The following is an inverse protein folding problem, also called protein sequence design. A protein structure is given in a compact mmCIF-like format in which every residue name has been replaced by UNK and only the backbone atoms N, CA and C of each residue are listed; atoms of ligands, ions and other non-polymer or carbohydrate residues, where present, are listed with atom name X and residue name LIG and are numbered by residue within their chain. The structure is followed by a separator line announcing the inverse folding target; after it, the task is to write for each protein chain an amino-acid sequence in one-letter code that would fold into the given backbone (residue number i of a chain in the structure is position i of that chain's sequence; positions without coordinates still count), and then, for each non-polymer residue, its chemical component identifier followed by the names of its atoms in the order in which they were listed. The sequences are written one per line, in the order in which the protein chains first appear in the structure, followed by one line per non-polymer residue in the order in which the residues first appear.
data_IF_755101118246
#
_entry.id   IF_755101118246
#
_cell.length_a   1.000
_cell.length_b   1.000
_cell.length_c   1.000
_cell.angle_alpha   90.00
_cell.angle_beta   90.00
_cell.angle_gamma   90.00
#
_symmetry.space_group_name_H-M   'P 1'
#
loop_
_entity.id
_entity.type
_entity.pdbx_description
1 polymer ?
#
# COMPACT_ATOMS: atom_id res chain seq x y z
N UNK A 1 46.59 -3.04 45.88
CA UNK A 1 47.54 -1.78 45.24
C UNK A 1 47.68 -1.43 44.73
N UNK A 2 47.13 0.62 44.61
CA UNK A 2 47.23 1.76 43.96
C UNK A 2 46.81 1.30 42.42
N UNK A 3 45.96 2.12 41.67
CA UNK A 3 45.86 2.92 40.60
C UNK A 3 46.72 4.04 40.53
N UNK A 4 47.02 4.98 39.56
CA UNK A 4 46.99 5.37 38.49
C UNK A 4 47.94 5.94 37.75
N UNK A 5 47.62 6.19 36.40
CA UNK A 5 48.72 7.64 35.92
C UNK A 5 47.99 6.92 34.23
N UNK A 6 47.74 8.11 33.44
CA UNK A 6 47.33 9.57 33.20
C UNK A 6 48.77 10.33 32.61
N UNK A 7 48.16 11.14 31.64
CA UNK A 7 49.07 12.34 30.95
C UNK A 7 50.21 11.80 30.10
N UNK A 8 50.32 13.02 28.59
CA UNK A 8 49.88 14.08 28.15
C UNK A 8 49.69 14.07 26.92
N UNK A 9 49.22 15.48 26.76
CA UNK A 9 48.48 15.96 25.25
C UNK A 9 49.99 16.88 25.11
N UNK A 10 50.55 17.09 23.76
CA UNK A 10 50.49 18.68 23.24
C UNK A 10 50.64 18.93 21.45
N UNK A 11 50.33 19.36 21.36
CA UNK A 11 49.85 19.99 19.52
C UNK A 11 50.78 20.77 18.36
N UNK A 12 50.35 21.59 18.18
CA UNK A 12 51.06 22.47 16.78
C UNK A 12 50.70 21.44 15.16
N UNK A 13 50.82 22.32 14.21
CA UNK A 13 50.31 23.46 13.93
C UNK A 13 49.39 23.04 12.31
N UNK A 14 48.49 24.36 11.64
CA UNK A 14 48.85 25.77 11.64
C UNK A 14 47.93 26.44 10.96
N UNK A 15 47.71 27.49 10.83
CA UNK A 15 46.59 27.98 10.23
C UNK A 15 47.23 28.41 8.60
N UNK A 16 46.70 28.68 7.27
CA UNK A 16 46.61 29.50 7.15
C UNK A 16 44.91 29.45 6.18
N UNK A 17 44.50 31.07 6.18
CA UNK A 17 43.72 31.27 5.13
C UNK A 17 43.93 31.88 3.87
N UNK A 18 43.74 31.75 2.17
CA UNK A 18 42.56 33.46 1.75
C UNK A 18 42.51 32.67 0.70
N UNK A 19 41.40 33.40 0.04
CA UNK A 19 40.48 33.49 -1.51
C UNK A 19 39.88 32.74 -1.63
N UNK A 20 38.64 33.21 -2.44
CA UNK A 20 37.90 32.44 -3.45
C UNK A 20 38.03 32.34 -4.53
N UNK A 21 37.57 31.55 -5.72
CA UNK A 21 37.06 31.73 -6.76
C UNK A 21 35.77 31.11 -7.27
N UNK A 22 34.88 31.89 -7.88
CA UNK A 22 33.73 31.20 -8.19
C UNK A 22 34.13 30.49 -9.68
N UNK A 23 33.08 29.49 -9.73
CA UNK A 23 32.96 28.62 -11.00
C UNK A 23 31.63 27.67 -10.47
N UNK A 24 30.92 27.25 -11.63
CA UNK A 24 29.81 26.70 -12.00
C UNK A 24 30.15 25.62 -11.99
N UNK A 25 29.56 24.37 -11.36
CA UNK A 25 30.01 23.01 -11.37
C UNK A 25 28.44 22.45 -11.20
N UNK A 26 28.28 20.92 -11.76
CA UNK A 26 27.17 20.92 -12.55
C UNK A 26 26.34 20.50 -12.22
N UNK A 27 24.88 20.83 -12.68
CA UNK A 27 23.35 20.06 -12.64
C UNK A 27 23.40 18.88 -11.63
N UNK A 28 23.51 18.71 -10.63
CA UNK A 28 23.30 16.64 -9.75
C UNK A 28 21.93 16.31 -10.28
N UNK A 29 22.21 14.94 -10.72
CA UNK A 29 21.13 14.24 -11.57
C UNK A 29 20.08 13.91 -10.61
N UNK A 30 18.80 14.47 -10.15
CA UNK A 30 17.71 13.73 -9.09
C UNK A 30 17.53 12.68 -9.82
N UNK A 31 17.43 11.72 -8.25
CA UNK A 31 17.45 9.91 -8.48
C UNK A 31 15.36 10.16 -8.06
N UNK A 32 14.94 9.69 -9.04
CA UNK A 32 13.41 9.67 -8.52
C UNK A 32 13.64 8.45 -7.20
N UNK A 33 12.84 9.07 -6.31
CA UNK A 33 12.52 8.39 -5.05
C UNK A 33 12.64 8.87 -3.53
N UNK A 34 13.30 10.22 -3.52
CA UNK A 34 13.43 10.71 -2.28
C UNK A 34 12.52 11.45 -1.83
N UNK A 35 11.26 11.06 -1.47
CA UNK A 35 9.82 11.35 -0.96
C UNK A 35 10.24 12.42 -0.08
N UNK A 36 10.39 13.92 -0.56
CA UNK A 36 10.30 15.03 0.03
C UNK A 36 9.00 15.37 0.33
N UNK A 37 8.32 15.55 2.13
CA UNK A 37 7.56 15.90 2.36
C UNK A 37 7.28 17.13 2.39
N UNK A 38 6.93 17.55 1.16
CA UNK A 38 6.02 18.99 0.99
C UNK A 38 4.91 19.12 1.64
N UNK A 39 5.27 19.97 3.04
CA UNK A 39 4.07 19.98 3.79
C UNK A 39 3.01 21.22 2.65
N UNK A 40 2.75 20.83 1.70
CA UNK A 40 1.27 21.07 1.20
C UNK A 40 0.47 22.49 2.02
N UNK A 41 0.70 23.54 1.63
CA UNK A 41 -0.29 25.05 2.14
C UNK A 41 -1.41 24.58 1.69
N UNK A 42 -2.53 24.89 1.81
CA UNK A 42 -4.00 25.08 1.17
C UNK A 42 -3.92 26.20 0.23
N UNK A 43 -2.88 26.74 0.29
CA UNK A 43 -2.79 27.94 -0.90
C UNK A 43 -1.88 27.30 -2.50
N UNK A 44 -1.25 25.98 -1.98
CA UNK A 44 -0.93 25.31 -2.75
C UNK A 44 -1.25 24.76 -4.53
N UNK A 45 -1.62 25.65 -4.94
CA UNK A 45 -3.12 25.27 -6.08
C UNK A 45 -1.38 24.79 -7.10
N UNK A 46 -1.68 23.86 -7.65
CA UNK A 46 -1.12 23.27 -8.61
C UNK A 46 -1.05 23.97 -9.80
N UNK A 47 0.31 24.33 -10.55
CA UNK A 47 0.71 25.19 -11.44
C UNK A 47 -0.56 24.46 -12.72
N UNK A 48 -1.14 25.56 -13.88
CA UNK A 48 -1.73 24.81 -14.85
C UNK A 48 -1.38 24.10 -15.64
N UNK A 49 0.53 23.66 -15.47
CA UNK A 49 0.80 23.52 -16.36
C UNK A 49 0.94 21.73 -15.84
N UNK A 50 0.96 21.25 -14.78
CA UNK A 50 0.70 20.39 -13.93
C UNK A 50 -0.18 19.34 -14.04
N UNK A 51 -1.47 20.89 -14.15
CA UNK A 51 -3.27 19.69 -14.07
C UNK A 51 -2.93 19.53 -15.61
N UNK A 52 -2.32 19.98 -16.65
CA UNK A 52 -2.80 19.52 -17.68
C UNK A 52 -1.68 18.11 -18.02
N UNK A 53 -0.31 18.53 -17.31
CA UNK A 53 0.20 17.08 -17.33
C UNK A 53 -0.45 15.80 -16.85
N UNK A 54 -1.25 15.72 -15.87
CA UNK A 54 -1.98 15.13 -15.04
C UNK A 54 -3.37 14.75 -15.97
N UNK A 55 -3.94 15.47 -16.53
CA UNK A 55 -4.98 15.09 -17.28
C UNK A 55 -4.24 14.45 -18.42
N UNK A 56 -3.18 14.96 -19.03
CA UNK A 56 -2.59 13.77 -20.40
C UNK A 56 -2.59 12.40 -20.11
N UNK A 57 -1.95 12.18 -18.46
CA UNK A 57 -1.40 11.41 -17.91
C UNK A 57 -2.48 10.37 -17.91
N UNK A 58 -3.72 10.98 -17.13
CA UNK A 58 -5.07 9.73 -17.15
C UNK A 58 -5.88 9.61 -18.01
N UNK A 59 -5.70 10.31 -19.04
CA UNK A 59 -6.25 9.99 -20.61
C UNK A 59 -5.25 8.57 -20.84
N UNK A 60 -3.93 8.78 -21.17
CA UNK A 60 -3.02 7.67 -21.77
C UNK A 60 -3.50 6.05 -20.82
N UNK A 61 -3.81 6.32 -19.11
CA UNK A 61 -4.22 5.43 -18.46
C UNK A 61 -5.30 5.12 -19.22
N UNK A 62 -6.46 6.05 -19.16
CA UNK A 62 -7.74 5.62 -19.92
C UNK A 62 -7.57 4.49 -21.11
N UNK A 63 -7.13 5.23 -21.93
CA UNK A 63 -7.03 5.07 -23.53
C UNK A 63 -6.24 3.58 -23.14
N UNK A 64 -5.63 3.13 -22.25
CA UNK A 64 -5.14 1.64 -21.96
C UNK A 64 -5.41 0.58 -21.79
N UNK A 65 -6.79 0.88 -20.32
CA UNK A 65 -7.36 0.23 -19.44
C UNK A 65 -8.55 0.01 -20.23
N UNK A 66 -9.49 0.51 -21.12
CA UNK A 66 -10.13 0.31 -22.37
C UNK A 66 -10.23 -0.13 -23.54
N UNK A 67 -9.08 -0.95 -23.65
CA UNK A 67 -8.90 -1.88 -24.69
C UNK A 67 -9.47 -3.46 -24.02
N UNK A 68 -10.26 -3.72 -25.13
CA UNK A 68 -10.79 -5.62 -25.16
C UNK A 68 -9.91 -6.29 -24.48
N UNK A 69 -8.92 -6.06 -24.32
CA UNK A 69 -7.46 -6.66 -23.85
C UNK A 69 -6.83 -5.70 -23.90
N UNK A 70 -5.99 -5.55 -22.48
CA UNK A 70 -5.10 -4.60 -21.68
C UNK A 70 -3.94 -5.12 -22.30
N UNK A 71 -3.02 -4.18 -22.91
CA UNK A 71 -1.54 -4.30 -22.74
C UNK A 71 -0.84 -4.14 -21.69
N UNK A 72 -0.91 -5.07 -21.09
CA UNK A 72 0.00 -5.42 -19.54
C UNK A 72 1.27 -4.49 -19.33
N UNK A 73 2.17 -4.67 -20.63
CA UNK A 73 3.40 -4.44 -20.63
C UNK A 73 3.31 -2.88 -20.59
N UNK A 74 2.76 -2.43 -21.60
CA UNK A 74 2.40 -0.90 -21.71
C UNK A 74 1.87 0.05 -20.23
N UNK A 75 0.70 -0.70 -19.73
CA UNK A 75 0.49 -0.66 -18.57
C UNK A 75 1.57 -0.72 -17.54
N UNK A 76 2.20 -1.92 -17.18
CA UNK A 76 3.59 -1.11 -15.94
C UNK A 76 4.65 -0.31 -16.94
N UNK A 77 4.83 -0.26 -17.95
CA UNK A 77 5.95 1.25 -18.06
C UNK A 77 5.08 2.58 -17.68
N UNK A 78 4.10 2.75 -18.04
CA UNK A 78 3.04 3.91 -17.28
C UNK A 78 2.91 3.86 -16.23
N UNK A 79 2.27 2.86 -15.65
CA UNK A 79 2.52 2.65 -13.74
C UNK A 79 4.11 2.90 -13.39
N UNK A 80 5.08 2.79 -13.58
CA UNK A 80 6.43 2.83 -12.88
C UNK A 80 6.30 4.42 -12.43
N UNK A 81 5.67 5.43 -13.03
CA UNK A 81 5.73 6.87 -12.75
C UNK A 81 4.88 7.01 -11.65
N UNK A 82 4.04 6.39 -10.92
CA UNK A 82 2.89 6.33 -10.41
C UNK A 82 1.44 6.01 -11.22
N UNK A 83 0.43 5.66 -10.62
CA UNK A 83 -0.78 5.70 -10.87
C UNK A 83 -1.95 6.55 -10.54
N UNK A 84 -2.32 7.48 -10.98
CA UNK A 84 -3.83 8.55 -10.83
C UNK A 84 -4.72 8.10 -9.91
N UNK A 85 -4.52 8.92 -8.64
CA UNK A 85 -5.43 8.43 -7.87
C UNK A 85 -6.90 7.12 -8.31
N UNK A 86 -7.59 7.86 -8.75
CA UNK A 86 -8.58 7.19 -9.23
C UNK A 86 -9.11 6.05 -10.10
N UNK A 87 -7.29 5.72 -10.88
CA UNK A 87 -7.54 4.61 -11.49
C UNK A 87 -6.53 3.08 -10.60
N UNK A 88 -6.15 3.82 -9.85
CA UNK A 88 -5.43 2.75 -8.46
C UNK A 88 -5.67 1.32 -9.02
N UNK A 89 -7.49 1.43 -7.81
CA UNK A 89 -8.31 -0.03 -7.75
C UNK A 89 -7.78 -0.78 -8.80
N UNK A 90 -8.23 0.02 -10.25
CA UNK A 90 -8.43 -1.24 -10.87
C UNK A 90 -6.98 -1.29 -11.80
N UNK A 91 -6.04 -0.43 -11.73
CA UNK A 91 -4.64 -0.94 -12.60
C UNK A 91 -4.16 -1.56 -11.61
N UNK A 92 -4.17 -1.65 -10.27
CA UNK A 92 -3.61 -2.61 -9.37
C UNK A 92 -4.03 -4.28 -9.09
N UNK A 93 -5.23 -4.36 -9.50
CA UNK A 93 -6.06 -5.69 -9.83
C UNK A 93 -5.37 -5.95 -11.20
N UNK A 94 -5.03 -5.26 -11.98
CA UNK A 94 -4.32 -5.88 -13.47
C UNK A 94 -3.12 -5.97 -13.13
N UNK A 95 -2.21 -5.09 -12.03
CA UNK A 95 -0.45 -5.93 -11.94
C UNK A 95 -0.23 -7.03 -11.44
N UNK A 96 -1.25 -7.06 -10.22
CA UNK A 96 -1.57 -8.15 -9.56
C UNK A 96 -2.08 -9.41 -9.99
N UNK A 97 -2.76 -9.43 -11.49
CA UNK A 97 -2.79 -10.72 -12.39
C UNK A 97 -4.02 -10.69 -11.52
N UNK A 98 -4.94 -10.34 -10.89
CA UNK A 98 -5.67 -10.67 -9.77
C UNK A 98 -7.50 -10.46 -11.04
N UNK A 99 -7.58 -9.57 -11.44
CA UNK A 99 -8.08 -9.14 -12.82
C UNK A 99 -7.60 -9.59 -14.27
N UNK A 100 -8.28 -10.29 -14.69
CA UNK A 100 -7.88 -10.83 -16.24
C UNK A 100 -7.96 -9.53 -17.10
N UNK A 101 -6.18 -9.33 -18.30
CA UNK A 101 -6.35 -8.07 -18.97
C UNK A 101 -7.74 -7.98 -20.25
N UNK A 102 -8.04 -9.51 -20.33
CA UNK A 102 -9.33 -9.69 -21.11
C UNK A 102 -10.24 -9.20 -20.38
N UNK A 103 -11.00 -8.06 -21.06
CA UNK A 103 -12.30 -7.33 -20.30
C UNK A 103 -13.62 -8.44 -20.19
N UNK A 104 -13.98 -9.32 -20.87
CA UNK A 104 -15.28 -10.01 -21.40
C UNK A 104 -14.84 -10.90 -20.10
N UNK A 105 -13.79 -11.46 -19.75
CA UNK A 105 -13.74 -12.42 -18.71
C UNK A 105 -13.56 -11.92 -17.08
N UNK A 106 -13.30 -10.95 -17.02
CA UNK A 106 -13.07 -10.05 -15.91
C UNK A 106 -14.32 -10.16 -14.38
N UNK A 107 -15.78 -10.28 -15.14
CA UNK A 107 -16.78 -10.70 -14.25
C UNK A 107 -16.78 -12.42 -13.93
N UNK A 108 -16.77 -13.22 -14.62
CA UNK A 108 -16.58 -14.60 -14.09
C UNK A 108 -15.62 -14.56 -13.66
N UNK A 109 -14.33 -14.10 -14.12
CA UNK A 109 -13.03 -14.71 -13.04
C UNK A 109 -12.83 -13.82 -11.48
N UNK A 110 -13.94 -12.95 -11.04
CA UNK A 110 -14.05 -12.41 -10.57
C UNK A 110 -14.97 -12.77 -9.36
N UNK A 111 -16.10 -13.00 -10.21
CA UNK A 111 -17.07 -14.13 -9.24
C UNK A 111 -16.71 -15.48 -8.56
N UNK A 112 -15.99 -16.21 -9.36
CA UNK A 112 -15.31 -17.32 -9.09
C UNK A 112 -14.02 -17.15 -8.25
N UNK A 113 -13.35 -16.08 -8.25
CA UNK A 113 -12.68 -15.80 -6.93
C UNK A 113 -12.98 -15.16 -5.75
N UNK A 114 -14.09 -14.49 -5.72
CA UNK A 114 -14.98 -14.80 -4.34
C UNK A 114 -15.67 -15.37 -3.74
N UNK A 115 -16.05 -16.21 -4.97
CA UNK A 115 -16.80 -17.67 -4.29
C UNK A 115 -15.71 -18.75 -3.51
N UNK A 116 -14.59 -18.63 -4.07
CA UNK A 116 -13.63 -19.32 -3.51
C UNK A 116 -13.53 -18.96 -2.10
N UNK A 117 -12.83 -17.64 -2.11
CA UNK A 117 -12.72 -16.86 -0.55
C UNK A 117 -13.96 -17.11 0.07
N UNK A 118 -14.96 -17.12 -0.14
CA UNK A 118 -16.25 -17.27 1.10
C UNK A 118 -16.40 -18.74 1.19
N UNK A 119 -15.55 -20.14 0.04
CA UNK A 119 -15.85 -21.36 0.50
C UNK A 119 -14.33 -21.51 1.45
N UNK A 120 -13.21 -20.83 1.94
CA UNK A 120 -11.99 -20.58 2.67
C UNK A 120 -13.26 -20.11 3.84
N UNK A 121 -13.66 -19.17 4.02
CA UNK A 121 -14.23 -18.59 5.10
C UNK A 121 -15.09 -19.54 5.46
N UNK A 122 -15.79 -20.75 5.23
CA UNK A 122 -16.50 -21.53 5.89
C UNK A 122 -15.93 -22.34 6.02
N UNK A 123 -14.72 -23.19 5.28
CA UNK A 123 -13.73 -24.26 5.75
C UNK A 123 -12.71 -23.80 6.46
N UNK A 124 -11.95 -22.46 7.07
CA UNK A 124 -11.00 -22.58 7.87
C UNK A 124 -11.65 -21.26 8.69
N UNK A 125 -12.59 -20.60 9.04
CA UNK A 125 -12.49 -19.26 9.75
C UNK A 125 -13.44 -19.82 11.01
N UNK A 126 -13.64 -20.93 11.24
CA UNK A 126 -14.25 -21.55 12.40
C UNK A 126 -13.12 -22.15 13.40
N UNK A 127 -12.18 -22.71 12.61
CA UNK A 127 -11.09 -23.04 13.01
C UNK A 127 -10.24 -22.04 14.32
N UNK A 128 -10.25 -21.10 13.95
CA UNK A 128 -9.53 -20.39 14.81
C UNK A 128 -9.64 -20.24 16.60
N UNK A 129 -10.52 -20.92 16.65
CA UNK A 129 -11.26 -21.48 18.12
C UNK A 129 -10.37 -22.54 18.72
N UNK A 130 -9.73 -23.43 17.75
CA UNK A 130 -9.30 -24.79 17.87
C UNK A 130 -8.31 -24.62 18.83
N UNK A 131 -7.28 -25.45 19.51
CA UNK A 131 -6.32 -25.16 20.35
C UNK A 131 -4.87 -25.35 19.72
N UNK A 132 -5.10 -26.06 18.36
CA UNK A 132 -3.50 -26.01 17.22
C UNK A 132 -3.62 -24.76 16.54
N UNK A 133 -4.90 -23.42 16.41
CA UNK A 133 -5.28 -22.53 15.45
C UNK A 133 -5.25 -21.19 16.27
N UNK A 134 -5.23 -21.65 18.33
CA UNK A 134 -5.25 -20.45 18.94
C UNK A 134 -4.18 -19.66 19.28
N UNK A 135 -2.81 -20.53 19.01
CA UNK A 135 -1.74 -19.41 19.33
C UNK A 135 -1.72 -18.28 17.97
N UNK A 136 -1.81 -18.94 17.20
CA UNK A 136 -1.87 -18.05 15.82
C UNK A 136 -2.23 -17.30 15.32
N UNK A 137 -3.65 -17.57 15.55
CA UNK A 137 -4.98 -16.42 15.96
C UNK A 137 -4.57 -15.01 16.88
N UNK A 138 -3.84 -15.67 18.19
CA UNK A 138 -3.62 -14.94 18.95
C UNK A 138 -2.48 -13.54 18.64
N UNK A 139 -1.74 -14.73 17.99
CA UNK A 139 -0.67 -13.41 17.43
C UNK A 139 -1.04 -12.61 16.21
N UNK A 140 -1.67 -12.80 15.38
CA UNK A 140 -2.64 -11.86 14.41
C UNK A 140 -3.50 -10.80 15.37
N UNK A 141 -3.87 -11.33 16.71
CA UNK A 141 -4.97 -10.37 17.21
C UNK A 141 -4.06 -8.91 18.22
N UNK A 142 -2.90 -9.14 18.60
CA UNK A 142 -1.37 -8.90 19.07
C UNK A 142 -1.39 -7.56 18.43
N UNK A 143 -0.96 -7.89 16.56
CA UNK A 143 -0.28 -7.19 15.85
C UNK A 143 -1.68 -6.48 15.55
N UNK A 144 -2.57 -6.86 15.09
CA UNK A 144 -4.07 -5.86 14.58
C UNK A 144 -3.93 -4.72 15.65
N UNK A 145 -3.98 -5.00 17.26
CA UNK A 145 -4.30 -4.11 18.32
C UNK A 145 -3.06 -3.04 17.91
N UNK A 146 -2.37 -2.77 17.02
CA UNK A 146 -1.10 -1.99 17.02
C UNK A 146 -1.55 -1.37 15.84
N UNK A 147 -2.31 -1.35 14.60
CA UNK A 147 -2.93 -1.13 13.92
C UNK A 147 -3.78 0.12 13.82
N UNK A 148 -3.72 1.45 13.64
CA UNK A 148 -4.24 2.86 13.88
C UNK A 148 -4.90 2.52 13.08
N UNK A 149 -5.03 2.26 12.36
CA UNK A 149 -6.33 2.21 10.89
C UNK A 149 -7.75 1.17 11.45
N UNK A 150 -7.02 0.58 12.19
CA UNK A 150 -8.91 -0.63 13.25
C UNK A 150 -8.79 0.00 14.66
N UNK A 151 -8.43 1.12 15.11
CA UNK A 151 -9.01 1.74 15.96
C UNK A 151 -10.32 1.98 16.19
N UNK A 152 -10.94 2.02 16.92
CA UNK A 152 -12.88 1.78 17.33
C UNK A 152 -13.17 1.36 15.93
N UNK A 153 -12.79 0.48 15.56
CA UNK A 153 -13.30 -0.06 13.94
C UNK A 153 -13.31 -1.53 13.71
N UNK A 154 -14.60 -2.38 14.48
CA UNK A 154 -14.68 -3.32 14.92
C UNK A 154 -14.77 -4.06 13.72
N UNK A 155 -15.29 -3.75 12.72
CA UNK A 155 -16.40 -4.42 11.09
C UNK A 155 -14.43 -4.69 10.18
N UNK A 156 -13.08 -3.56 10.64
CA UNK A 156 -12.26 -3.51 9.72
C UNK A 156 -11.78 -4.29 10.27
N UNK A 157 -11.21 -4.49 11.67
CA UNK A 157 -10.50 -5.37 12.77
C UNK A 157 -10.94 -6.94 12.16
N UNK A 158 -12.51 -7.14 12.20
CA UNK A 158 -13.13 -8.44 12.45
C UNK A 158 -12.51 -8.96 10.42
N UNK A 159 -12.57 -7.79 9.44
CA UNK A 159 -11.98 -8.31 8.11
C UNK A 159 -10.57 -8.23 8.02
N UNK A 160 -10.06 -7.81 8.46
CA UNK A 160 -8.40 -8.03 8.81
C UNK A 160 -7.88 -9.39 9.69
N UNK A 161 -8.98 -9.67 10.49
CA UNK A 161 -8.82 -10.81 11.56
C UNK A 161 -8.85 -12.50 10.17
N UNK A 162 -10.07 -12.54 9.72
CA UNK A 162 -10.72 -13.13 8.91
C UNK A 162 -9.37 -13.54 7.61
N UNK A 163 -9.02 -12.36 6.78
CA UNK A 163 -8.37 -12.15 5.80
C UNK A 163 -6.98 -12.79 5.76
N UNK A 164 -6.26 -12.42 6.86
CA UNK A 164 -5.16 -12.80 7.66
C UNK A 164 -5.03 -14.35 8.40
N UNK A 165 -6.08 -14.77 9.11
CA UNK A 165 -6.19 -16.23 9.56
C UNK A 165 -6.17 -16.91 8.13
N UNK A 166 -7.36 -16.61 7.31
CA UNK A 166 -7.37 -17.60 5.96
C UNK A 166 -5.98 -17.48 5.23
N UNK A 167 -5.55 -16.90 4.93
CA UNK A 167 -4.05 -16.61 4.52
C UNK A 167 -2.92 -17.64 5.19
N UNK A 168 -2.60 -17.09 6.17
CA UNK A 168 -1.67 -18.33 7.30
C UNK A 168 -2.61 -19.74 7.08
N UNK A 169 -4.16 -19.92 7.38
CA UNK A 169 -4.27 -21.35 7.47
C UNK A 169 -3.94 -21.94 6.01
N UNK A 170 -3.91 -21.18 4.81
CA UNK A 170 -3.75 -21.98 3.38
C UNK A 170 -1.66 -21.82 3.04
N UNK A 171 -1.31 -21.22 4.07
CA UNK A 171 0.39 -21.46 3.48
C UNK A 171 0.97 -21.95 4.80
N UNK A 172 0.86 -23.29 5.18
CA UNK A 172 1.42 -24.06 6.47
C UNK A 172 2.46 -23.87 6.87
N UNK A 173 3.61 -23.41 5.38
CA UNK A 173 5.21 -23.73 5.67
C UNK A 173 5.69 -22.37 6.04
N UNK A 174 4.57 -21.45 5.92
CA UNK A 174 4.50 -20.41 6.61
C UNK A 174 3.93 -19.51 7.38
N UNK A 175 2.81 -20.09 7.64
CA UNK A 175 1.90 -19.80 9.36
C UNK A 175 0.97 -18.07 9.19
N UNK A 176 1.65 -18.05 10.45
CA UNK A 176 1.78 -16.46 10.40
C UNK A 176 2.97 -15.66 10.98
N UNK A 177 3.43 -14.14 10.20
CA UNK A 177 4.45 -14.11 10.22
C UNK A 177 4.39 -12.41 10.71
N UNK A 178 4.90 -11.63 11.89
CA UNK A 178 4.60 -10.26 12.22
C UNK A 178 4.74 -9.59 10.41
N UNK A 179 4.13 -8.18 10.02
CA UNK A 179 4.55 -7.71 9.33
C UNK A 179 3.44 -8.05 7.86
N UNK A 180 2.87 -9.28 7.92
CA UNK A 180 2.01 -9.52 6.39
C UNK A 180 0.79 -8.60 6.82
N UNK A 181 0.63 -8.31 7.82
CA UNK A 181 -0.66 -7.39 8.30
C UNK A 181 -0.17 -6.38 7.64
N UNK A 182 0.67 -5.69 7.27
CA UNK A 182 1.67 -4.11 6.95
C UNK A 182 0.92 -4.34 5.62
N UNK A 183 1.84 -5.57 5.20
CA UNK A 183 1.39 -5.91 3.82
C UNK A 183 -0.17 -5.88 2.99
N UNK A 184 -0.89 -6.05 3.91
CA UNK A 184 -2.50 -6.40 3.48
C UNK A 184 -2.80 -4.82 3.60
N UNK A 185 -2.21 -3.92 4.26
CA UNK A 185 -3.04 -2.31 4.40
C UNK A 185 -3.16 -1.83 3.25
N UNK A 186 -2.10 -1.73 2.16
CA UNK A 186 -2.56 -0.71 0.87
C UNK A 186 -2.93 -1.54 0.18
N UNK A 187 -3.02 -2.53 -0.18
CA UNK A 187 -4.39 -3.18 -0.81
C UNK A 187 -5.85 -2.62 -0.14
N UNK A 188 -5.95 -2.80 1.25
CA UNK A 188 -6.95 -2.83 1.87
C UNK A 188 -7.49 -1.76 1.59
N UNK A 189 -7.22 -0.45 1.34
CA UNK A 189 -6.76 1.15 1.65
C UNK A 189 -7.50 1.62 -0.32
N UNK A 190 -6.35 1.27 -0.84
CA UNK A 190 -6.62 0.77 -2.70
C UNK A 190 -7.77 0.58 -2.99
N UNK A 191 -8.08 -0.87 -2.44
CA UNK A 191 -9.66 -1.02 -3.43
C UNK A 191 -10.55 -0.78 -2.43
N UNK A 192 -10.24 -0.40 -1.49
CA UNK A 192 -11.62 0.27 -0.49
C UNK A 192 -12.33 1.99 -1.37
N UNK A 193 -11.10 2.53 -1.57
CA UNK A 193 -11.16 3.64 -2.38
C UNK A 193 -12.25 3.54 -3.59
N UNK A 194 -12.20 2.45 -4.43
CA UNK A 194 -13.03 1.96 -5.39
C UNK A 194 -15.03 2.47 -4.91
N UNK A 195 -15.06 2.07 -3.59
CA UNK A 195 -16.26 2.18 -3.24
C UNK A 195 -17.06 3.37 -2.24
N UNK A 196 -15.98 4.24 -2.21
CA UNK A 196 -16.13 5.64 -1.36
C UNK A 196 -16.35 6.38 -2.02
N UNK A 197 -16.45 7.17 -2.99
CA UNK A 197 -16.43 7.99 -3.44
C UNK A 197 -17.82 8.70 -3.51
N UNK A 198 -17.93 10.57 -3.41
CA UNK A 198 -18.58 11.39 -3.28
C UNK A 198 -19.53 11.20 -1.92
N UNK A 199 -19.08 12.53 -0.90
CA UNK A 199 -20.70 12.55 0.16
C UNK A 199 -21.00 11.84 0.88
N UNK A 200 -20.84 10.28 1.09
CA UNK A 200 -21.33 9.71 2.10
C UNK A 200 -20.03 9.06 3.12
N UNK A 201 -20.11 9.60 4.41
CA UNK A 201 -19.64 9.09 5.50
C UNK A 201 -19.16 7.19 5.58
N UNK A 202 -18.00 7.14 5.97
CA UNK A 202 -18.14 5.49 6.38
C UNK A 202 -18.96 4.73 6.52
N UNK A 203 -20.04 5.27 7.48
CA UNK A 203 -21.29 5.10 8.67
C UNK A 203 -22.38 4.63 7.34
N UNK A 204 -22.64 5.56 6.19
CA UNK A 204 -24.24 4.89 5.91
C UNK A 204 -23.54 3.87 4.71
N UNK A 205 -22.37 3.07 4.39
CA UNK A 205 -22.20 2.34 4.09
C UNK A 205 -22.95 0.96 4.26
N UNK A 206 -22.97 0.92 6.23
CA UNK A 206 -23.37 -0.14 6.92
C UNK A 206 -24.97 -0.45 7.15
N UNK A 207 -25.49 0.61 7.03
CA UNK A 207 -27.31 0.80 6.90
C UNK A 207 -27.80 0.04 5.72
N UNK A 208 -27.33 -0.23 4.95
CA UNK A 208 -27.82 -0.30 3.23
C UNK A 208 -26.86 -1.45 3.14
N UNK A 209 -27.57 -2.83 3.82
CA UNK A 209 -27.47 -3.87 3.00
C UNK A 209 -25.98 -4.52 2.95
N UNK A 210 -25.00 -4.40 3.24
CA UNK A 210 -23.66 -5.24 2.72
C UNK A 210 -23.78 -6.61 2.63
N UNK A 211 -24.29 -6.56 0.80
CA UNK A 211 -23.93 -7.85 -0.19
C UNK A 211 -22.79 -8.19 -1.23
N UNK A 212 -22.06 -7.02 -0.72
CA UNK A 212 -20.73 -7.19 -1.84
C UNK A 212 -19.74 -6.45 -1.84
N UNK A 213 -19.42 -6.83 -0.06
CA UNK A 213 -18.02 -6.67 0.41
C UNK A 213 -17.69 -7.86 0.50
N UNK A 214 -17.07 -8.45 -0.52
CA UNK A 214 -16.25 -10.24 -0.41
C UNK A 214 -14.43 -9.75 -0.74
N UNK A 215 -13.75 -9.60 0.07
CA UNK A 215 -12.71 -9.28 -0.92
C UNK A 215 -12.12 -11.01 -0.70
#
# INVERSE_FOLDING_TARGET
MLKPAVTECNPTALRTDTTASNGPSPLSKHAPGMGVRLRATPDDRPPVQQLLLDHGRMQRFRSCISAPIIDLSALRHLAWSGVPGDLRPLVWKLLCDYVPASEERRKSVLAEKRRQYSSFVDQYFHLREQPSCKFMFHQIQKDLTRMTLLYRRPDLLAMFERILFIWSMRHPGSGYVQGINDLLTPFFVVFLAEYTRVGMCILCLFTSGFRLMYF
#
